data_IF_449272238798
#
_entry.id   IF_449272238798
#
_cell.length_a   1.000
_cell.length_b   1.000
_cell.length_c   1.000
_cell.angle_alpha   90.00
_cell.angle_beta   90.00
_cell.angle_gamma   90.00
#
_symmetry.space_group_name_H-M   'P 1'
#
loop_
_entity.id
_entity.type
_entity.pdbx_description
1 polymer ?
#
# COMPACT_ATOMS: atom_id res chain seq x y z
N UNK A 1 -8.88 -3.20 -10.88
CA UNK A 1 -8.11 -4.24 -11.49
C UNK A 1 -7.92 -5.68 -11.12
N UNK A 2 -8.30 -6.55 -11.79
CA UNK A 2 -8.41 -8.04 -11.41
C UNK A 2 -8.76 -9.03 -12.51
N UNK A 3 -7.99 -10.37 -12.66
CA UNK A 3 -7.97 -11.21 -13.49
C UNK A 3 -9.09 -12.27 -13.20
N UNK A 4 -9.50 -12.89 -14.39
CA UNK A 4 -10.73 -14.28 -14.03
C UNK A 4 -9.69 -15.09 -14.29
N UNK A 5 -9.84 -15.98 -13.11
CA UNK A 5 -9.12 -17.25 -13.20
C UNK A 5 -10.24 -18.38 -12.72
N UNK A 6 -11.70 -18.15 -13.04
CA UNK A 6 -12.83 -19.25 -12.49
C UNK A 6 -12.88 -19.58 -11.54
N UNK A 7 -13.15 -20.75 -11.16
CA UNK A 7 -13.65 -21.31 -9.95
C UNK A 7 -12.24 -21.71 -9.07
N UNK A 8 -10.79 -21.08 -9.57
CA UNK A 8 -9.97 -21.60 -8.45
C UNK A 8 -9.85 -20.56 -7.43
N UNK A 9 -10.21 -18.99 -7.47
CA UNK A 9 -11.06 -18.14 -6.34
C UNK A 9 -12.32 -18.66 -5.76
N UNK A 10 -12.91 -19.65 -6.10
CA UNK A 10 -14.29 -19.59 -5.28
C UNK A 10 -15.05 -18.74 -6.22
N UNK A 11 -14.87 -17.95 -7.46
CA UNK A 11 -15.93 -16.88 -8.21
C UNK A 11 -15.08 -15.71 -8.06
N UNK A 12 -14.12 -15.76 -6.94
CA UNK A 12 -13.58 -14.09 -6.68
C UNK A 12 -13.12 -13.96 -7.87
N UNK A 13 -12.42 -12.39 -7.82
CA UNK A 13 -11.50 -11.90 -8.88
C UNK A 13 -10.25 -12.45 -8.37
N UNK A 14 -9.13 -12.71 -9.05
CA UNK A 14 -8.13 -12.58 -9.00
C UNK A 14 -7.26 -11.34 -8.66
N UNK A 15 -6.84 -10.93 -7.75
CA UNK A 15 -5.86 -9.75 -7.55
C UNK A 15 -4.56 -10.05 -8.45
N UNK A 16 -4.56 -8.80 -8.84
CA UNK A 16 -3.12 -8.50 -9.61
C UNK A 16 -2.11 -8.03 -8.09
N UNK A 17 -1.06 -9.18 -7.70
CA UNK A 17 0.36 -8.96 -7.54
C UNK A 17 1.26 -7.91 -8.50
N UNK A 18 1.87 -6.95 -7.42
CA UNK A 18 3.49 -6.55 -8.40
C UNK A 18 4.41 -6.24 -7.57
N UNK A 19 5.42 -6.90 -8.32
CA UNK A 19 6.62 -6.98 -7.60
C UNK A 19 7.03 -5.36 -7.63
N UNK A 20 8.09 -5.06 -6.59
CA UNK A 20 8.74 -4.24 -6.11
C UNK A 20 10.05 -4.28 -4.94
N UNK A 21 10.66 -3.27 -5.00
CA UNK A 21 12.38 -3.46 -4.27
C UNK A 21 11.76 -2.27 -3.09
N UNK A 22 12.82 -2.78 -1.68
CA UNK A 22 12.22 -1.91 -0.67
C UNK A 22 13.89 -0.69 -1.04
N UNK A 23 13.25 0.38 -1.19
CA UNK A 23 14.20 1.51 -1.23
C UNK A 23 14.37 2.39 -0.30
N UNK A 24 13.19 2.73 0.84
CA UNK A 24 13.70 2.82 2.45
C UNK A 24 12.56 2.26 3.01
N UNK A 25 13.27 2.30 4.57
CA UNK A 25 12.06 2.12 5.36
C UNK A 25 12.39 3.48 6.23
N UNK A 26 10.94 3.55 7.03
CA UNK A 26 10.71 4.62 8.65
C UNK A 26 10.48 3.78 9.55
N UNK A 27 11.17 3.38 10.68
CA UNK A 27 11.28 2.88 12.14
C UNK A 27 10.08 3.27 12.97
N UNK A 28 10.30 4.81 13.04
CA UNK A 28 9.65 5.63 13.74
C UNK A 28 7.85 5.32 13.28
N UNK A 29 7.25 6.14 14.49
CA UNK A 29 5.54 6.39 14.42
C UNK A 29 5.03 7.47 13.59
N UNK A 30 4.05 7.18 12.60
CA UNK A 30 4.31 5.67 11.25
C UNK A 30 5.26 4.97 10.98
N UNK A 31 5.65 3.71 11.09
CA UNK A 31 5.98 2.87 10.33
C UNK A 31 5.63 3.27 8.75
N UNK A 32 6.89 3.50 7.93
CA UNK A 32 6.84 3.92 6.46
C UNK A 32 7.41 2.96 5.56
N UNK A 33 6.64 2.42 4.46
CA UNK A 33 7.79 1.81 3.78
C UNK A 33 7.71 2.21 2.43
N UNK A 34 8.68 2.50 1.72
CA UNK A 34 8.93 3.36 0.26
C UNK A 34 9.31 2.06 -0.36
N UNK A 35 8.71 1.78 -1.28
CA UNK A 35 8.83 0.64 -2.18
C UNK A 35 9.14 1.29 -3.76
N UNK A 36 10.08 0.90 -4.40
CA UNK A 36 10.71 1.15 -6.13
C UNK A 36 9.37 -0.05 -6.55
N UNK A 37 8.46 0.69 -7.22
CA UNK A 37 7.51 -0.09 -7.87
C UNK A 37 6.94 0.53 -8.82
N UNK A 38 6.85 0.67 -9.64
CA UNK A 38 5.12 2.02 -10.39
C UNK A 38 4.14 0.84 -10.13
N UNK A 39 3.07 1.29 -9.89
CA UNK A 39 1.95 1.57 -9.11
C UNK A 39 0.79 2.30 -10.28
N UNK A 40 -0.07 1.35 -10.10
CA UNK A 40 -1.60 1.61 -10.55
C UNK A 40 -2.58 2.04 -9.53
N UNK A 41 -3.62 3.01 -9.88
CA UNK A 41 -4.92 3.00 -8.88
C UNK A 41 -5.52 2.15 -8.79
N UNK A 42 -5.84 1.44 -7.55
CA UNK A 42 -6.81 0.19 -7.32
C UNK A 42 -6.05 -0.44 -6.30
N UNK A 43 -4.43 -0.07 -6.21
CA UNK A 43 -3.50 -1.10 -5.49
C UNK A 43 -3.18 -0.70 -3.92
N UNK A 44 -4.13 1.08 -3.30
CA UNK A 44 -4.08 1.13 -1.98
C UNK A 44 -5.20 0.36 -1.42
N UNK A 45 -4.59 0.31 0.17
CA UNK A 45 -5.40 -1.21 0.51
C UNK A 45 -4.95 -2.33 0.42
N UNK A 46 -4.20 -2.88 -0.19
CA UNK A 46 -3.94 -3.56 -0.89
C UNK A 46 -2.96 -4.17 0.29
N UNK A 47 -2.48 -5.55 0.86
CA UNK A 47 -0.86 -6.16 1.27
C UNK A 47 0.38 -5.59 0.65
N UNK A 48 0.92 -5.66 1.35
CA UNK A 48 2.05 -5.28 0.91
C UNK A 48 3.40 -6.55 1.70
N UNK A 49 3.32 -7.54 1.10
CA UNK A 49 4.25 -8.86 1.11
C UNK A 49 5.50 -8.87 0.53
N UNK A 50 5.88 -9.78 1.65
CA UNK A 50 7.42 -10.38 0.93
C UNK A 50 7.77 -11.78 1.43
N UNK A 51 9.06 -12.32 1.28
CA UNK A 51 9.14 -13.76 1.50
C UNK A 51 10.45 -13.10 1.98
N UNK A 52 10.71 -14.15 3.37
CA UNK A 52 11.48 -14.00 4.29
C UNK A 52 13.05 -14.80 3.58
N UNK A 53 14.44 -14.21 4.17
CA UNK A 53 15.19 -14.75 3.27
C UNK A 53 15.53 -16.14 3.65
N UNK A 54 15.66 -17.18 2.59
CA UNK A 54 15.76 -18.55 2.31
C UNK A 54 14.66 -19.02 2.90
N UNK A 55 13.52 -18.94 2.60
CA UNK A 55 11.79 -19.14 2.92
C UNK A 55 11.21 -18.74 1.61
N UNK A 56 11.03 -19.42 0.77
CA UNK A 56 10.67 -18.84 -0.66
C UNK A 56 9.19 -19.41 -0.63
N UNK A 57 8.91 -20.07 0.19
CA UNK A 57 7.44 -20.84 0.57
C UNK A 57 6.83 -20.01 1.62
N UNK A 58 7.57 -19.27 2.10
CA UNK A 58 6.79 -18.80 3.51
C UNK A 58 6.71 -16.63 2.45
N UNK A 59 5.17 -16.98 2.80
CA UNK A 59 5.01 -15.25 2.68
C UNK A 59 4.45 -14.28 3.76
N UNK A 60 4.83 -13.23 4.00
CA UNK A 60 4.64 -12.51 4.91
C UNK A 60 3.95 -11.07 4.82
N UNK A 61 2.91 -10.55 5.70
CA UNK A 61 2.77 -9.30 5.93
C UNK A 61 4.14 -8.32 6.22
N UNK A 62 4.32 -7.06 5.15
CA UNK A 62 5.03 -6.24 5.57
C UNK A 62 4.46 -4.96 6.14
N UNK A 63 2.90 -4.50 5.30
CA UNK A 63 2.30 -3.61 5.52
C UNK A 63 1.23 -3.26 4.54
N UNK A 64 0.48 -2.51 4.56
CA UNK A 64 -0.75 -1.77 3.61
C UNK A 64 -0.43 -1.16 2.81
N UNK A 65 -0.48 -0.91 1.36
CA UNK A 65 -0.09 -0.06 0.67
C UNK A 65 -0.95 1.02 0.92
N UNK A 66 -1.09 2.51 0.80
CA UNK A 66 -1.23 3.88 1.47
C UNK A 66 -1.81 4.08 -0.29
N UNK A 67 -0.70 4.66 -0.75
CA UNK A 67 -0.55 5.34 -2.58
C UNK A 67 0.84 5.08 -2.61
N UNK A 68 0.55 5.95 -4.54
CA UNK A 68 1.96 6.33 -4.87
C UNK A 68 1.93 7.74 -5.18
N UNK A 69 3.22 7.87 -5.35
CA UNK A 69 3.86 9.58 -5.66
C UNK A 69 3.56 10.22 -6.98
N UNK A 70 2.67 10.76 -7.05
CA UNK A 70 2.31 11.20 -8.67
C UNK A 70 3.30 12.48 -8.61
N UNK A 71 4.14 12.83 -9.45
CA UNK A 71 4.72 14.39 -9.39
C UNK A 71 4.08 14.55 -11.35
N UNK A 72 4.24 15.84 -11.10
CA UNK A 72 3.55 16.33 -12.82
C UNK A 72 5.02 17.22 -13.23
N UNK A 73 5.14 17.01 -14.88
CA UNK A 73 6.13 17.18 -15.64
C UNK A 73 5.58 18.05 -16.73
N UNK A 74 6.31 18.71 -16.97
CA UNK A 74 6.15 20.00 -18.18
C UNK A 74 6.00 19.42 -19.48
N UNK A 75 5.11 19.64 -19.94
CA UNK A 75 4.93 19.13 -21.67
C UNK A 75 6.18 20.36 -22.32
N UNK A 76 7.03 19.49 -23.18
CA UNK A 76 7.84 19.89 -23.82
C UNK A 76 7.69 20.22 -25.35
N UNK A 77 7.97 21.27 -26.04
CA UNK A 77 7.83 21.65 -27.40
C UNK A 77 8.74 20.76 -28.24
N UNK A 78 8.58 21.11 -29.38
CA UNK A 78 9.96 20.59 -30.33
C UNK A 78 11.05 21.49 -30.68
N UNK A 79 11.23 22.33 -29.52
CA UNK A 79 12.26 23.50 -29.49
C UNK A 79 12.92 23.01 -28.19
N UNK A 80 12.34 22.42 -27.12
CA UNK A 80 12.65 21.71 -25.56
C UNK A 80 11.96 22.74 -25.03
N UNK A 81 11.12 23.65 -25.05
CA UNK A 81 10.47 24.67 -24.05
C UNK A 81 9.66 24.40 -23.48
N UNK A 82 8.68 24.49 -22.05
CA UNK A 82 7.82 24.19 -21.79
C UNK A 82 6.93 25.03 -22.35
N UNK A 83 5.69 24.11 -22.57
CA UNK A 83 4.58 24.47 -22.97
C UNK A 83 3.16 24.94 -22.22
N UNK A 84 3.90 25.51 -20.77
CA UNK A 84 2.57 25.60 -19.99
C UNK A 84 1.46 24.46 -19.39
N UNK A 85 1.62 23.24 -19.93
CA UNK A 85 0.79 21.60 -19.59
C UNK A 85 1.77 21.07 -19.31
N UNK A 86 1.01 20.31 -17.98
CA UNK A 86 1.71 19.74 -17.32
C UNK A 86 0.87 18.29 -17.51
N UNK A 87 1.57 17.09 -17.46
CA UNK A 87 0.97 15.54 -16.72
C UNK A 87 1.37 14.86 -15.99
N UNK A 88 0.62 13.73 -14.99
CA UNK A 88 0.79 13.56 -14.00
C UNK A 88 1.77 12.31 -14.79
N UNK A 89 3.06 12.31 -14.19
CA UNK A 89 3.57 10.95 -13.96
C UNK A 89 3.85 10.03 -12.72
N UNK A 90 4.15 8.82 -12.93
CA UNK A 90 4.35 8.08 -11.36
C UNK A 90 5.89 7.94 -11.01
N UNK A 91 6.32 8.52 -10.34
CA UNK A 91 7.92 8.42 -9.65
C UNK A 91 8.69 7.33 -9.54
N UNK A 92 7.58 6.33 -9.19
CA UNK A 92 8.20 4.67 -9.09
C UNK A 92 8.42 4.23 -7.96
N UNK A 93 7.88 5.27 -7.30
CA UNK A 93 7.57 4.87 -5.46
C UNK A 93 6.10 4.82 -4.92
N UNK A 94 6.19 3.59 -4.43
CA UNK A 94 4.76 3.41 -3.30
C UNK A 94 5.20 3.72 -2.29
N UNK A 95 4.35 3.97 -1.03
CA UNK A 95 4.14 4.35 -0.04
C UNK A 95 3.35 3.06 0.63
N UNK A 96 3.60 2.29 1.95
CA UNK A 96 3.00 2.13 2.58
C UNK A 96 3.10 1.70 4.10
N UNK A 97 2.09 1.45 4.92
CA UNK A 97 2.00 1.55 6.33
C UNK A 97 2.91 0.58 6.88
N UNK A 98 3.97 0.22 7.46
CA UNK A 98 4.14 -0.95 8.22
C UNK A 98 3.24 -1.62 9.34
N UNK A 99 3.52 -3.14 9.34
CA UNK A 99 2.88 -3.79 10.62
C UNK A 99 2.62 -3.31 11.79
N UNK A 100 4.34 -2.61 12.39
CA UNK A 100 3.85 -2.31 13.65
C UNK A 100 2.83 -1.29 13.93
N UNK A 101 2.80 -0.03 12.62
CA UNK A 101 2.01 0.90 12.78
C UNK A 101 0.40 0.30 12.53
N UNK A 102 0.50 -0.81 12.08
CA UNK A 102 -1.18 -1.17 12.24
C UNK A 102 -1.80 -1.85 12.72
N UNK A 103 -0.83 -3.09 13.60
CA UNK A 103 -0.93 -3.47 15.00
C UNK A 103 -1.34 -2.45 15.95
N UNK A 104 -0.55 -1.28 16.05
CA UNK A 104 -0.68 -0.51 16.76
C UNK A 104 -2.27 0.58 16.98
N UNK A 105 -2.77 0.81 15.92
CA UNK A 105 -4.00 1.21 15.22
C UNK A 105 -4.98 -0.10 16.01
N UNK A 106 -4.83 -1.19 15.53
CA UNK A 106 -5.96 -2.19 16.05
C UNK A 106 -5.75 -2.60 17.66
N UNK A 107 -4.72 -2.39 18.20
CA UNK A 107 -4.54 -2.25 19.47
C UNK A 107 -5.60 -1.28 20.27
N UNK A 108 -5.02 -0.06 20.09
CA UNK A 108 -6.05 1.26 20.01
C UNK A 108 -7.63 0.82 20.05
N UNK A 109 -7.94 0.50 18.36
CA UNK A 109 -9.58 0.74 18.37
C UNK A 109 -10.07 -0.72 19.31
N UNK A 110 -9.33 -1.56 19.77
CA UNK A 110 -9.81 -2.73 20.75
C UNK A 110 -9.84 -2.38 21.68
N UNK A 111 -9.16 -1.36 22.28
CA UNK A 111 -8.96 -0.62 23.78
C UNK A 111 -10.29 0.13 23.92
N UNK A 112 -10.37 1.35 22.86
CA UNK A 112 -11.63 2.51 23.51
C UNK A 112 -12.85 1.38 22.94
N UNK A 113 -13.35 0.59 22.29
CA UNK A 113 -14.34 -0.68 22.14
C UNK A 113 -14.41 -1.28 23.35
N UNK A 114 -13.34 -1.88 23.94
CA UNK A 114 -13.66 -2.61 25.47
C UNK A 114 -13.74 -1.32 26.32
N UNK A 115 -13.57 -0.38 26.84
CA UNK A 115 -14.16 0.61 27.52
C UNK A 115 -15.54 0.94 27.09
N UNK A 116 -16.01 0.85 26.02
CA UNK A 116 -17.57 1.50 25.84
C UNK A 116 -17.89 0.76 26.02
N UNK A 117 -18.30 -0.69 25.90
CA UNK A 117 -18.85 -1.70 26.69
C UNK A 117 -18.94 -1.42 27.96
N UNK A 118 -18.29 -1.35 28.52
CA UNK A 118 -18.01 -0.88 30.34
C UNK A 118 -18.80 0.24 30.74
N UNK A 119 -19.65 1.03 29.95
CA UNK A 119 -19.23 2.56 30.30
C UNK A 119 -21.48 1.95 29.70
N UNK A 120 -21.75 1.14 29.08
CA UNK A 120 -23.05 1.01 29.00
C UNK A 120 -24.03 1.23 30.41
N UNK A 121 -24.96 1.62 30.59
CA UNK A 121 -26.05 1.38 31.16
C UNK A 121 -26.95 0.12 31.28
N UNK A 122 -26.87 -0.77 32.62
CA UNK A 122 -27.23 -1.60 32.52
C UNK A 122 -28.72 -1.74 33.02
N UNK A 123 -29.23 -1.79 31.55
CA UNK A 123 -30.84 -2.46 31.58
C UNK A 123 -30.91 -3.44 32.62
#
# INVERSE_FOLDING_TARGET
MWGNVGNLMGGMPCPYAKKGTVSSYQLDDPQILHIDAINNEGFSGGPLFFYPAGKPEEVRVAGVVSKFRVEYENVIDENGEPTGMTVPYNTGFLIAYGSKYILSIIATYRKSRSSFKTNLPAN
#
